data_IF_784602640620
#
_entry.id   IF_784602640620
#
_cell.length_a   1.000
_cell.length_b   1.000
_cell.length_c   1.000
_cell.angle_alpha   90.00
_cell.angle_beta   90.00
_cell.angle_gamma   90.00
#
_symmetry.space_group_name_H-M   'P 1'
#
loop_
_entity.id
_entity.type
_entity.pdbx_description
1 polymer ?
#
# COMPACT_ATOMS: atom_id res chain seq x y z
N UNK A 1 -5.51 3.01 -55.86
CA UNK A 1 -6.86 4.13 -55.63
C UNK A 1 -7.66 2.95 -55.21
N UNK A 2 -7.68 2.98 -54.01
CA UNK A 2 -8.92 2.48 -53.49
C UNK A 2 -8.91 2.43 -51.66
N UNK A 3 -9.83 3.44 -51.93
CA UNK A 3 -9.99 3.51 -49.76
C UNK A 3 -10.79 2.57 -49.68
N UNK A 4 -10.68 2.65 -47.89
CA UNK A 4 -11.23 2.35 -46.91
C UNK A 4 -11.91 2.66 -45.97
N UNK A 5 -13.12 2.03 -46.03
CA UNK A 5 -14.36 2.90 -45.34
C UNK A 5 -14.56 2.88 -43.43
N UNK A 6 -14.32 4.23 -42.86
CA UNK A 6 -14.50 4.27 -41.39
C UNK A 6 -15.43 3.84 -41.22
N UNK A 7 -15.76 3.43 -39.99
CA UNK A 7 -16.54 2.53 -39.58
C UNK A 7 -16.88 2.83 -37.94
N UNK A 8 -17.07 3.76 -37.82
CA UNK A 8 -17.34 4.68 -36.24
C UNK A 8 -18.78 4.06 -35.69
N UNK A 9 -18.51 3.46 -34.62
CA UNK A 9 -19.93 3.09 -33.46
C UNK A 9 -20.38 4.52 -32.79
N UNK A 10 -21.47 4.94 -33.41
CA UNK A 10 -22.45 5.68 -33.07
C UNK A 10 -22.82 5.43 -31.09
N UNK A 11 -22.25 5.88 -30.08
CA UNK A 11 -22.58 5.46 -28.94
C UNK A 11 -23.83 6.70 -28.59
N UNK A 12 -25.22 6.25 -28.45
CA UNK A 12 -26.60 6.57 -27.83
C UNK A 12 -26.67 7.22 -26.97
N UNK A 13 -26.75 8.49 -26.46
CA UNK A 13 -27.10 9.51 -25.46
C UNK A 13 -28.14 9.26 -24.79
N UNK A 14 -28.91 7.77 -24.28
CA UNK A 14 -30.02 8.24 -23.11
C UNK A 14 -30.34 9.23 -22.14
N UNK A 15 -30.47 10.29 -22.31
CA UNK A 15 -30.60 11.65 -21.30
C UNK A 15 -32.04 11.07 -20.67
N UNK A 16 -32.16 10.54 -19.49
CA UNK A 16 -33.04 10.21 -18.48
C UNK A 16 -33.65 11.55 -18.02
N UNK A 17 -34.92 12.54 -18.12
CA UNK A 17 -35.68 13.71 -17.30
C UNK A 17 -35.69 13.04 -16.39
N UNK A 18 -35.59 13.73 -15.40
CA UNK A 18 -36.23 13.40 -13.87
C UNK A 18 -37.09 15.00 -13.54
N UNK A 19 -38.21 14.73 -14.32
CA UNK A 19 -39.59 15.68 -13.65
C UNK A 19 -39.59 16.37 -12.30
N UNK A 20 -39.60 17.51 -12.17
CA UNK A 20 -39.95 18.37 -10.70
C UNK A 20 -41.31 18.55 -10.61
N UNK A 21 -41.72 17.86 -9.45
CA UNK A 21 -43.36 18.13 -9.16
C UNK A 21 -43.50 18.44 -7.26
N UNK A 22 -43.63 19.27 -7.75
CA UNK A 22 -43.97 20.12 -6.06
C UNK A 22 -45.42 19.99 -5.64
N UNK A 23 -45.46 19.15 -4.30
CA UNK A 23 -46.58 19.56 -3.83
C UNK A 23 -45.95 18.57 -1.99
N UNK A 24 -46.61 18.93 -0.98
CA UNK A 24 -47.15 19.49 -0.64
C UNK A 24 -47.52 19.56 1.04
N UNK A 25 -47.12 21.13 1.88
CA UNK A 25 -47.09 21.04 3.06
C UNK A 25 -47.89 20.59 3.83
N UNK A 26 -48.20 19.00 5.11
CA UNK A 26 -49.07 19.97 6.17
C UNK A 26 -48.43 19.39 7.27
N UNK A 27 -48.28 20.55 8.66
CA UNK A 27 -47.66 20.58 9.47
C UNK A 27 -48.30 19.56 10.59
N UNK A 28 -47.29 19.15 11.44
CA UNK A 28 -47.68 18.71 12.68
C UNK A 28 -47.23 19.47 13.88
N UNK A 29 -48.00 19.90 14.89
CA UNK A 29 -47.45 20.71 16.01
C UNK A 29 -46.61 19.80 16.99
N UNK A 30 -44.99 20.00 17.41
CA UNK A 30 -44.60 19.69 18.57
C UNK A 30 -44.23 21.03 19.31
N UNK A 31 -45.02 21.60 20.15
CA UNK A 31 -44.69 22.74 21.41
C UNK A 31 -43.32 22.36 22.29
N UNK A 32 -42.18 22.66 22.18
CA UNK A 32 -40.99 22.23 23.38
C UNK A 32 -41.19 23.90 23.72
N UNK A 33 -41.41 23.88 25.39
CA UNK A 33 -40.92 24.91 26.21
C UNK A 33 -39.64 25.66 26.41
N UNK A 34 -39.38 26.52 25.74
CA UNK A 34 -37.86 27.08 26.57
C UNK A 34 -38.24 27.92 26.94
N UNK A 35 -37.61 27.43 28.19
CA UNK A 35 -37.58 28.72 30.05
C UNK A 35 -36.18 29.84 29.29
N UNK A 36 -36.75 30.73 29.35
CA UNK A 36 -35.39 31.81 29.40
C UNK A 36 -34.66 31.90 30.53
N UNK A 37 -33.26 31.99 30.16
CA UNK A 37 -32.40 32.34 31.67
C UNK A 37 -31.19 33.31 30.83
N UNK A 38 -30.98 34.77 31.02
CA UNK A 38 -29.81 35.61 30.58
C UNK A 38 -28.73 34.70 31.49
N UNK A 39 -27.53 34.87 31.22
CA UNK A 39 -26.40 35.80 31.01
C UNK A 39 -25.07 35.00 30.77
N UNK A 40 -24.18 35.30 30.04
CA UNK A 40 -22.88 36.00 29.40
C UNK A 40 -22.38 34.89 28.83
N UNK A 41 -21.19 35.17 27.83
CA UNK A 41 -20.55 34.11 26.97
C UNK A 41 -19.11 33.99 27.47
N UNK A 42 -18.71 32.74 27.78
CA UNK A 42 -17.03 32.88 27.72
C UNK A 42 -16.73 30.87 27.28
N UNK A 43 -15.76 30.82 26.57
CA UNK A 43 -15.81 29.12 26.02
C UNK A 43 -16.55 28.30 25.46
N UNK A 44 -16.24 28.91 23.90
CA UNK A 44 -17.21 27.97 22.94
C UNK A 44 -16.33 26.31 23.15
N UNK A 45 -16.76 25.67 24.25
CA UNK A 45 -15.69 24.24 23.86
C UNK A 45 -16.49 23.37 22.99
N UNK A 46 -16.07 23.03 21.74
CA UNK A 46 -16.70 22.00 20.66
C UNK A 46 -16.45 20.80 21.16
N UNK A 47 -18.24 20.60 22.06
CA UNK A 47 -18.29 19.11 22.33
C UNK A 47 -19.04 18.85 21.21
N UNK A 48 -18.17 18.05 19.90
CA UNK A 48 -18.23 17.15 18.86
C UNK A 48 -19.52 16.00 19.58
N UNK A 49 -20.49 15.72 19.99
CA UNK A 49 -21.17 14.77 20.00
C UNK A 49 -20.74 13.63 19.13
N UNK A 50 -19.70 13.07 19.85
CA UNK A 50 -19.23 11.22 19.44
C UNK A 50 -20.59 10.36 19.79
N UNK A 51 -21.72 10.52 19.29
CA UNK A 51 -22.71 9.58 18.93
C UNK A 51 -21.84 8.40 18.03
N UNK A 52 -21.31 7.67 18.72
CA UNK A 52 -20.97 6.28 17.94
C UNK A 52 -21.61 5.72 17.47
N UNK A 53 -22.25 5.33 16.41
CA UNK A 53 -23.46 4.25 15.87
C UNK A 53 -21.84 3.46 15.93
N UNK A 54 -21.99 2.66 16.58
CA UNK A 54 -21.64 0.95 16.73
C UNK A 54 -22.31 0.67 16.17
N UNK A 55 -21.93 0.27 14.82
CA UNK A 55 -22.99 -0.46 14.08
C UNK A 55 -22.01 -1.63 14.50
N UNK A 56 -22.53 -2.81 15.16
CA UNK A 56 -21.95 -3.99 15.73
C UNK A 56 -21.88 -4.54 14.22
N UNK A 57 -20.53 -4.49 14.22
CA UNK A 57 -20.05 -5.41 12.53
C UNK A 57 -20.45 -7.09 13.47
N UNK A 58 -21.34 -7.68 12.67
CA UNK A 58 -21.31 -8.93 12.90
C UNK A 58 -20.29 -9.80 13.44
N UNK A 59 -19.71 -10.41 14.56
CA UNK A 59 -18.75 -11.67 14.65
C UNK A 59 -18.70 -12.22 13.46
N UNK A 60 -18.10 -12.01 12.67
CA UNK A 60 -17.74 -12.80 11.33
C UNK A 60 -16.78 -13.86 11.82
N UNK A 61 -17.18 -15.27 11.87
CA UNK A 61 -16.22 -16.47 12.43
C UNK A 61 -15.22 -15.88 11.22
N UNK A 62 -14.21 -16.13 11.27
CA UNK A 62 -13.03 -15.05 9.90
C UNK A 62 -12.98 -16.52 8.98
N UNK A 63 -13.20 -15.93 8.11
CA UNK A 63 -12.99 -17.09 6.84
C UNK A 63 -11.89 -17.07 6.96
N UNK A 64 -10.93 -19.02 6.77
CA UNK A 64 -9.90 -18.57 6.26
C UNK A 64 -9.04 -17.77 5.54
N UNK A 65 -8.03 -16.98 5.45
CA UNK A 65 -7.79 -16.58 4.48
C UNK A 65 -7.38 -17.47 2.89
N UNK A 66 -7.67 -17.41 1.64
CA UNK A 66 -7.78 -17.89 0.62
C UNK A 66 -6.08 -17.84 -0.07
N UNK A 67 -5.57 -16.92 0.40
CA UNK A 67 -4.06 -16.28 0.38
C UNK A 67 -3.16 -15.94 1.41
N UNK A 68 -2.25 -16.03 1.85
CA UNK A 68 -1.42 -15.36 2.42
C UNK A 68 0.18 -14.95 1.90
N UNK A 69 0.74 -13.71 2.04
CA UNK A 69 1.39 -13.33 1.15
C UNK A 69 2.37 -12.33 2.22
N UNK A 70 3.76 -12.72 2.01
CA UNK A 70 4.77 -11.91 3.20
C UNK A 70 5.47 -11.26 2.11
N UNK A 71 5.41 -9.72 2.43
CA UNK A 71 5.85 -9.01 1.94
C UNK A 71 7.25 -8.55 2.61
N UNK A 72 8.64 -7.90 2.24
CA UNK A 72 9.88 -7.32 2.45
C UNK A 72 9.47 -5.60 2.15
N UNK A 73 9.32 -5.27 3.61
CA UNK A 73 9.69 -3.53 3.60
C UNK A 73 11.20 -2.96 3.91
N UNK A 74 11.86 -2.62 2.41
CA UNK A 74 12.93 -2.24 2.82
C UNK A 74 12.91 -0.63 2.68
N UNK A 75 13.63 0.39 3.83
CA UNK A 75 14.12 1.31 3.75
C UNK A 75 15.26 1.99 2.70
N UNK A 76 15.32 3.12 2.03
CA UNK A 76 16.59 3.46 1.35
C UNK A 76 16.83 4.76 1.41
N UNK A 77 18.01 5.39 0.98
CA UNK A 77 18.32 6.55 0.94
C UNK A 77 19.70 6.76 0.32
N UNK A 78 19.92 8.03 -0.43
CA UNK A 78 20.84 7.84 -1.32
C UNK A 78 22.25 8.62 -0.07
N UNK A 79 23.47 8.67 -0.87
CA UNK A 79 24.30 8.34 0.05
C UNK A 79 25.02 9.54 0.28
N UNK A 80 24.33 10.41 0.00
CA UNK A 80 24.69 12.53 0.39
C UNK A 80 23.31 12.74 1.44
N UNK A 81 22.31 11.29 1.97
CA UNK A 81 21.36 12.01 2.76
C UNK A 81 22.01 11.11 4.22
N UNK A 82 23.49 11.60 4.57
CA UNK A 82 23.92 10.83 5.63
C UNK A 82 23.55 11.23 6.99
N UNK A 83 22.85 12.43 7.06
CA UNK A 83 22.45 13.41 8.14
C UNK A 83 21.04 13.00 8.32
N UNK A 84 20.73 11.27 8.10
CA UNK A 84 19.82 10.89 8.39
C UNK A 84 20.14 9.80 9.62
N UNK A 85 19.29 9.30 10.33
CA UNK A 85 18.85 7.99 11.18
C UNK A 85 19.14 7.29 10.83
N UNK A 86 19.96 6.03 10.65
CA UNK A 86 20.71 4.62 10.35
C UNK A 86 19.22 3.63 10.91
N UNK A 87 18.46 4.07 11.52
CA UNK A 87 17.27 3.31 11.91
C UNK A 87 16.20 3.79 10.62
N UNK A 88 15.54 2.66 10.88
CA UNK A 88 14.07 2.78 9.91
C UNK A 88 13.15 3.91 10.29
N UNK A 89 12.29 4.62 9.81
CA UNK A 89 11.17 5.43 10.39
C UNK A 89 10.37 4.45 11.89
N UNK A 90 9.53 5.36 12.41
CA UNK A 90 9.14 4.92 14.06
C UNK A 90 8.41 3.71 13.71
N UNK A 91 7.51 3.92 12.74
CA UNK A 91 6.56 3.40 11.97
C UNK A 91 6.59 2.20 11.25
N UNK A 92 7.45 1.69 11.15
CA UNK A 92 8.58 0.41 10.16
C UNK A 92 7.93 -1.24 10.86
N UNK A 93 7.95 -0.91 12.17
CA UNK A 93 7.73 -1.93 13.23
C UNK A 93 6.51 -1.88 13.30
N UNK A 94 5.50 -1.29 12.88
CA UNK A 94 4.07 -1.34 12.65
C UNK A 94 3.43 -1.82 11.67
N UNK A 95 4.17 -1.81 10.40
CA UNK A 95 3.48 -1.55 8.92
C UNK A 95 2.94 -2.90 8.95
N UNK A 96 3.28 -4.28 9.70
CA UNK A 96 2.52 -4.97 9.41
C UNK A 96 1.98 -6.03 10.56
N UNK A 97 1.95 -4.73 11.46
CA UNK A 97 1.14 -5.43 12.49
C UNK A 97 -0.56 -5.15 12.53
N UNK A 98 -1.63 -6.58 12.48
CA UNK A 98 -2.50 -6.73 12.42
C UNK A 98 -3.42 -6.08 13.28
N UNK A 99 -3.03 -5.75 14.78
CA UNK A 99 -3.53 -5.15 15.77
C UNK A 99 -3.39 -3.63 15.53
N UNK A 100 -2.88 -3.24 14.78
CA UNK A 100 -2.75 -1.99 14.71
C UNK A 100 -3.47 -1.38 13.46
N UNK A 101 -4.84 -0.06 13.37
CA UNK A 101 -5.36 0.22 12.41
C UNK A 101 -5.00 0.98 11.60
N UNK A 102 -4.78 0.54 10.26
CA UNK A 102 -4.32 1.25 8.84
C UNK A 102 -2.75 0.75 8.87
N UNK A 103 -2.41 -0.07 9.75
CA UNK A 103 -1.04 -0.92 8.89
C UNK A 103 -1.34 -1.85 7.69
N UNK A 104 -0.54 -2.13 7.18
CA UNK A 104 -0.89 -2.96 5.44
C UNK A 104 -1.85 -4.50 5.65
N UNK A 105 -1.27 -5.07 7.24
CA UNK A 105 -1.88 -6.05 7.42
C UNK A 105 -3.41 -5.68 7.82
N UNK A 106 -3.84 -4.71 8.62
CA UNK A 106 -4.83 -4.60 8.96
C UNK A 106 -5.72 -4.01 7.86
N UNK A 107 -5.32 -3.19 7.29
CA UNK A 107 -5.77 -2.46 5.37
C UNK A 107 -6.02 -3.58 4.87
N UNK A 108 -5.49 -4.39 4.80
CA UNK A 108 -5.52 -5.93 3.27
C UNK A 108 -6.15 -6.88 3.92
N UNK A 109 -6.16 -7.16 5.05
CA UNK A 109 -7.05 -7.59 5.98
C UNK A 109 -8.98 -7.88 5.64
N UNK A 110 -8.77 -6.17 6.34
CA UNK A 110 -10.26 -5.80 6.55
C UNK A 110 -10.95 -5.18 5.15
N UNK A 111 -10.31 -4.76 3.93
CA UNK A 111 -10.39 -4.77 2.52
C UNK A 111 -11.18 -6.09 1.95
N UNK A 112 -10.38 -6.86 2.06
CA UNK A 112 -10.57 -7.98 1.17
C UNK A 112 -11.76 -9.03 2.18
N UNK A 113 -12.05 -8.72 3.71
CA UNK A 113 -13.09 -8.97 4.27
C UNK A 113 -12.48 -10.37 5.00
N UNK A 114 -10.97 -10.59 5.23
CA UNK A 114 -10.78 -11.57 6.02
C UNK A 114 -10.04 -13.29 4.57
N UNK A 115 -10.26 -12.85 2.99
CA UNK A 115 -9.86 -13.46 1.97
C UNK A 115 -8.46 -13.42 1.64
N UNK A 116 -7.91 -12.49 2.09
CA UNK A 116 -6.40 -12.04 1.82
C UNK A 116 -5.42 -11.77 2.88
N UNK A 117 -4.70 -12.00 3.26
CA UNK A 117 -3.78 -11.74 4.26
C UNK A 117 -2.22 -11.08 3.92
N UNK A 118 -1.86 -9.79 3.75
CA UNK A 118 -0.79 -9.31 3.95
C UNK A 118 0.22 -9.22 5.14
N UNK A 119 1.13 -10.34 5.36
CA UNK A 119 1.68 -10.50 6.34
C UNK A 119 3.48 -9.84 5.44
N UNK A 120 4.36 -9.80 7.04
CA UNK A 120 6.03 -9.43 6.40
C UNK A 120 6.82 -8.57 7.54
N UNK A 121 7.16 -8.64 7.17
CA UNK A 121 8.83 -7.85 7.72
C UNK A 121 9.22 -6.27 7.28
N UNK A 122 9.62 -4.96 7.98
CA UNK A 122 10.09 -4.09 7.50
C UNK A 122 11.56 -4.55 8.48
N UNK A 123 12.33 -4.04 7.73
CA UNK A 123 13.59 -4.03 8.22
C UNK A 123 14.16 -2.72 9.10
N UNK A 124 14.78 -2.97 10.36
CA UNK A 124 15.19 -2.19 11.13
C UNK A 124 15.75 -0.88 10.82
N UNK A 125 16.58 -1.19 9.70
CA UNK A 125 17.25 -0.42 9.32
C UNK A 125 17.34 0.57 7.69
N UNK A 126 18.04 1.45 7.56
CA UNK A 126 17.73 2.19 6.05
C UNK A 126 19.31 1.71 5.01
N UNK A 127 19.01 1.23 4.03
CA UNK A 127 19.77 0.96 3.56
C UNK A 127 20.68 2.37 2.49
N UNK A 128 21.81 2.25 2.45
CA UNK A 128 22.22 3.26 1.68
C UNK A 128 22.99 2.82 0.07
N UNK A 129 22.63 3.95 -1.00
CA UNK A 129 22.90 3.74 -2.16
C UNK A 129 24.71 4.05 -2.46
N UNK A 130 24.99 3.33 -3.23
CA UNK A 130 26.64 3.19 -3.93
C UNK A 130 27.32 5.00 -3.61
N UNK A 131 26.25 5.74 -4.54
CA UNK A 131 26.79 7.08 -4.73
C UNK A 131 25.78 8.18 -4.64
N UNK A 132 25.81 9.29 -4.91
CA UNK A 132 25.00 10.43 -4.38
C UNK A 132 23.61 10.76 -4.61
N UNK A 133 22.91 11.29 -4.59
CA UNK A 133 21.55 11.36 -5.06
C UNK A 133 21.04 12.05 -6.91
N UNK A 134 22.60 12.67 -7.02
CA UNK A 134 22.83 13.34 -8.54
C UNK A 134 23.59 12.87 -9.77
N UNK A 135 24.08 11.58 -9.19
CA UNK A 135 24.47 10.32 -9.42
C UNK A 135 23.10 9.43 -10.71
N UNK A 136 22.37 9.44 -9.62
CA UNK A 136 20.75 8.70 -10.15
C UNK A 136 19.89 9.48 -11.16
N UNK A 137 20.38 10.76 -11.65
CA UNK A 137 19.83 11.55 -12.35
C UNK A 137 19.48 10.91 -13.96
N UNK A 138 18.39 10.95 -14.60
CA UNK A 138 18.45 10.39 -15.41
C UNK A 138 17.67 9.27 -16.01
N UNK A 139 16.67 8.79 -14.99
CA UNK A 139 15.80 7.31 -15.05
C UNK A 139 16.84 6.40 -14.10
N UNK A 140 17.92 6.65 -13.68
CA UNK A 140 18.49 5.43 -12.84
C UNK A 140 17.96 4.90 -11.72
N UNK A 141 16.96 4.89 -11.37
CA UNK A 141 15.93 4.07 -10.36
C UNK A 141 16.24 2.33 -10.64
N UNK A 142 16.77 2.05 -11.21
CA UNK A 142 16.78 0.67 -11.62
C UNK A 142 18.49 0.25 -10.80
N UNK A 143 19.27 0.84 -11.39
CA UNK A 143 20.44 0.38 -11.05
C UNK A 143 20.82 1.27 -8.97
N UNK A 144 19.86 2.30 -8.24
CA UNK A 144 19.30 2.59 -7.74
C UNK A 144 19.03 1.17 -6.86
N UNK A 145 17.95 0.99 -6.98
CA UNK A 145 17.03 -0.65 -6.35
C UNK A 145 18.32 -1.45 -6.47
N UNK A 146 18.85 -2.09 -7.57
CA UNK A 146 19.53 -3.36 -7.19
C UNK A 146 20.45 -3.13 -6.35
N UNK A 147 21.59 -1.67 -6.67
CA UNK A 147 22.41 -1.49 -5.27
C UNK A 147 21.70 -1.99 -3.56
N UNK A 148 20.66 -1.57 -3.69
CA UNK A 148 20.22 -1.53 -2.38
C UNK A 148 19.59 -3.26 -2.32
N UNK A 149 19.10 -3.93 -3.10
CA UNK A 149 19.03 -5.24 -3.16
C UNK A 149 19.89 -6.17 -2.87
N UNK A 150 21.31 -5.72 -3.13
CA UNK A 150 22.17 -6.19 -3.25
C UNK A 150 22.94 -6.01 -1.65
N UNK A 151 22.66 -4.93 -0.96
CA UNK A 151 23.18 -4.92 0.31
C UNK A 151 21.96 -5.69 1.56
N UNK A 152 20.72 -6.12 1.24
CA UNK A 152 19.63 -6.44 1.57
C UNK A 152 20.08 -7.89 1.66
N UNK A 153 20.08 -8.68 0.49
CA UNK A 153 20.49 -10.03 0.28
C UNK A 153 21.94 -10.41 0.96
N UNK A 154 22.66 -9.43 1.53
CA UNK A 154 23.91 -9.79 2.22
C UNK A 154 23.54 -9.68 3.91
N UNK A 155 22.37 -9.63 4.19
CA UNK A 155 22.03 -9.70 5.59
C UNK A 155 20.43 -9.83 5.99
N UNK A 156 19.63 -10.24 4.77
CA UNK A 156 18.78 -10.80 5.03
C UNK A 156 17.94 -11.86 4.15
N UNK A 157 17.76 -13.19 4.65
CA UNK A 157 17.34 -14.05 4.08
C UNK A 157 16.39 -13.98 3.08
N UNK A 158 16.30 -13.55 1.51
CA UNK A 158 15.17 -13.64 0.56
C UNK A 158 13.96 -14.80 0.47
N UNK A 159 14.33 -15.94 1.20
CA UNK A 159 13.76 -17.20 0.77
C UNK A 159 12.68 -16.70 1.87
N UNK A 160 12.41 -16.34 2.47
CA UNK A 160 11.61 -16.14 3.85
C UNK A 160 10.41 -15.62 3.29
N UNK A 161 10.15 -14.95 1.84
CA UNK A 161 9.32 -14.15 1.24
C UNK A 161 9.03 -14.82 -0.05
N UNK A 162 9.36 -15.95 -0.14
CA UNK A 162 8.75 -16.59 -1.62
C UNK A 162 7.80 -18.05 -0.75
N UNK A 163 6.27 -17.44 -0.66
CA UNK A 163 5.87 -18.27 -0.54
C UNK A 163 4.32 -18.55 -0.56
N UNK A 164 3.96 -18.16 -2.07
CA UNK A 164 2.74 -18.49 -3.07
C UNK A 164 2.16 -19.52 -3.23
N UNK A 165 3.52 -20.91 -2.81
CA UNK A 165 2.51 -21.98 -2.87
C UNK A 165 1.63 -22.57 -2.19
N UNK A 166 1.06 -23.05 -2.17
CA UNK A 166 -0.37 -23.74 -1.68
C UNK A 166 -0.27 -24.11 -0.76
N UNK A 167 0.70 -24.34 0.17
CA UNK A 167 0.91 -24.78 1.45
C UNK A 167 1.32 -23.11 2.08
N UNK A 168 1.28 -22.35 1.54
CA UNK A 168 1.59 -20.88 2.30
C UNK A 168 2.77 -20.91 3.27
N UNK A 169 3.97 -21.47 3.17
CA UNK A 169 5.11 -22.01 3.73
C UNK A 169 6.25 -21.38 2.84
N UNK A 170 7.10 -20.47 3.32
CA UNK A 170 8.12 -19.77 3.06
C UNK A 170 8.89 -20.87 2.65
N UNK A 171 9.50 -20.67 1.08
CA UNK A 171 10.92 -21.69 0.40
C UNK A 171 10.57 -23.36 0.60
N UNK A 172 9.22 -23.68 0.25
CA UNK A 172 8.90 -24.69 0.23
C UNK A 172 8.73 -25.72 -0.86
N UNK A 173 8.36 -26.65 -1.31
CA UNK A 173 8.18 -27.38 -2.48
C UNK A 173 7.56 -27.06 -3.79
N UNK A 174 6.64 -26.47 -3.30
CA UNK A 174 5.76 -25.77 -4.11
C UNK A 174 5.67 -24.28 -4.95
N UNK A 175 6.77 -23.56 -3.99
CA UNK A 175 6.96 -22.56 -4.17
C UNK A 175 7.99 -22.56 -5.71
N UNK A 176 7.97 -21.12 -6.32
CA UNK A 176 8.16 -20.78 -7.68
C UNK A 176 9.67 -20.31 -7.63
N UNK A 177 10.33 -19.64 -6.63
CA UNK A 177 11.73 -19.02 -6.40
C UNK A 177 11.79 -17.37 -6.99
N UNK A 178 10.90 -16.99 -6.43
CA UNK A 178 10.60 -15.66 -6.39
C UNK A 178 10.11 -14.78 -5.01
N UNK A 179 10.70 -13.92 -4.86
CA UNK A 179 10.12 -12.95 -3.40
C UNK A 179 8.99 -12.56 -3.88
N UNK A 180 7.52 -12.65 -3.38
CA UNK A 180 6.62 -12.58 -3.73
C UNK A 180 6.62 -11.27 -3.70
N UNK A 181 6.24 -10.21 -2.46
CA UNK A 181 6.41 -8.76 -2.13
C UNK A 181 7.36 -8.37 -1.73
N UNK A 182 8.47 -7.16 -2.81
CA UNK A 182 9.08 -5.81 -1.92
C UNK A 182 8.71 -5.10 -1.61
N UNK A 183 8.75 -3.95 -1.26
CA UNK A 183 8.64 -2.54 -1.11
C UNK A 183 10.03 -1.81 -0.69
N UNK A 184 10.44 -1.16 -1.81
CA UNK A 184 11.96 0.01 -1.68
C UNK A 184 11.26 1.23 -1.65
N UNK A 185 11.33 1.62 -0.08
CA UNK A 185 11.05 2.93 -0.02
C UNK A 185 11.97 4.12 0.71
N UNK A 186 11.92 5.14 -0.64
CA UNK A 186 13.36 5.63 -0.95
C UNK A 186 13.01 6.83 -0.26
N UNK A 187 13.70 6.91 0.36
CA UNK A 187 13.77 8.47 1.49
C UNK A 187 13.37 9.84 0.46
N UNK A 188 13.75 9.89 -0.63
CA UNK A 188 13.49 11.14 -1.47
C UNK A 188 13.66 10.54 -3.01
N UNK A 189 13.05 11.82 -3.52
CA UNK A 189 12.75 11.52 -5.35
C UNK A 189 13.55 12.12 -6.21
N UNK A 190 14.85 12.72 -6.05
CA UNK A 190 15.60 13.28 -7.00
C UNK A 190 14.90 13.64 -8.47
N UNK A 191 15.23 14.68 -8.68
CA UNK A 191 14.71 15.27 -9.73
C UNK A 191 15.03 14.26 -11.48
N UNK A 192 14.32 13.74 -11.80
CA UNK A 192 14.32 12.86 -13.00
C UNK A 192 14.88 11.69 -12.54
N UNK A 193 14.69 10.86 -11.37
CA UNK A 193 14.91 9.94 -10.63
C UNK A 193 14.56 8.43 -11.41
N UNK A 194 13.34 9.33 -11.31
CA UNK A 194 11.74 7.90 -11.82
C UNK A 194 11.69 8.62 -13.12
N UNK A 195 11.67 7.38 -14.45
CA UNK A 195 11.60 7.71 -15.44
C UNK A 195 11.15 6.68 -16.39
N UNK A 196 10.47 6.58 -17.58
CA UNK A 196 10.41 5.57 -18.05
C UNK A 196 9.73 4.19 -17.32
N UNK A 197 10.18 2.96 -17.84
CA UNK A 197 10.28 1.80 -16.96
C UNK A 197 9.99 1.61 -15.58
N UNK A 198 9.94 2.33 -14.72
CA UNK A 198 10.18 2.73 -13.46
C UNK A 198 9.19 3.86 -13.43
N UNK A 199 7.97 2.74 -12.90
CA UNK A 199 6.64 3.51 -12.46
C UNK A 199 6.61 3.20 -10.79
N UNK A 200 7.87 2.68 -10.40
CA UNK A 200 7.46 2.52 -9.06
C UNK A 200 6.43 2.11 -8.13
N UNK A 201 5.37 1.28 -9.13
CA UNK A 201 4.02 0.90 -9.09
C UNK A 201 3.45 -0.49 -9.26
N UNK A 202 4.41 -0.91 -9.79
CA UNK A 202 4.09 -2.71 -10.48
C UNK A 202 5.48 -3.21 -10.94
N UNK A 203 6.79 -2.99 -10.41
CA UNK A 203 7.77 -3.16 -10.76
C UNK A 203 9.10 -2.89 -10.18
N UNK A 204 10.17 -3.22 -10.30
CA UNK A 204 11.09 -2.48 -9.43
C UNK A 204 12.08 -1.72 -10.24
N UNK A 205 11.25 -1.35 -11.52
CA UNK A 205 12.40 -0.83 -12.86
C UNK A 205 13.28 -1.77 -13.19
N UNK A 206 13.91 -2.95 -13.01
CA UNK A 206 15.06 -3.90 -13.38
C UNK A 206 14.71 -4.19 -14.76
N UNK A 207 15.65 -4.23 -15.14
CA UNK A 207 15.73 -4.90 -17.17
C UNK A 207 15.66 -6.78 -16.86
N UNK A 208 15.97 -7.02 -15.97
CA UNK A 208 15.54 -8.14 -15.55
C UNK A 208 15.69 -9.07 -13.97
N UNK A 209 15.46 -10.35 -13.75
CA UNK A 209 15.39 -10.75 -12.44
C UNK A 209 16.81 -10.54 -11.39
N UNK A 210 16.15 -9.78 -10.65
CA UNK A 210 17.15 -9.71 -9.37
C UNK A 210 17.57 -11.48 -8.73
N UNK A 211 19.11 -11.96 -8.66
CA UNK A 211 19.54 -12.71 -8.51
C UNK A 211 20.00 -13.17 -6.97
N UNK A 212 19.38 -13.16 -5.83
CA UNK A 212 20.06 -13.10 -4.53
C UNK A 212 21.55 -14.74 -4.71
N UNK A 213 22.11 -14.77 -3.61
CA UNK A 213 22.72 -15.44 -2.76
C UNK A 213 21.88 -16.70 -2.03
N UNK A 214 20.95 -16.34 -1.93
CA UNK A 214 19.93 -17.41 -1.13
C UNK A 214 19.20 -18.69 -2.00
N UNK A 215 18.92 -19.62 -1.59
CA UNK A 215 18.63 -20.83 -1.96
C UNK A 215 17.03 -21.17 -2.02
N UNK A 216 16.45 -21.39 -2.80
CA UNK A 216 15.02 -21.60 -3.14
C UNK A 216 15.45 -23.97 -2.85
N UNK A 217 14.17 -24.31 -2.14
CA UNK A 217 14.12 -26.01 -1.96
C UNK A 217 14.29 -26.61 -3.16
N UNK A 218 14.30 -26.00 -4.37
CA UNK A 218 14.70 -26.90 -5.67
C UNK A 218 16.36 -26.40 -5.66
N UNK A 219 16.89 -25.61 -4.74
CA UNK A 219 18.43 -26.01 -5.18
C UNK A 219 19.05 -24.52 -5.83
N UNK A 220 18.00 -23.89 -6.87
CA UNK A 220 18.26 -22.83 -7.76
C UNK A 220 18.56 -21.52 -6.59
N UNK A 221 18.85 -20.36 -6.92
CA UNK A 221 19.00 -18.94 -6.17
C UNK A 221 17.56 -18.42 -6.46
N UNK A 222 17.27 -17.55 -5.00
CA UNK A 222 16.10 -16.79 -5.17
C UNK A 222 16.13 -15.92 -6.20
N UNK A 223 14.94 -15.53 -6.47
CA UNK A 223 14.75 -14.00 -7.30
C UNK A 223 13.65 -12.76 -6.99
#
# INVERSE_FOLDING_TARGET
>A
MITPADSRPHFGRSQLYWRCLPALALGSWILVLFAAGTTSPAAAALYCAQKTLAVARPAQGGLRPEGVERALAVFARFRDESDASEAAPDFASRLFDADVPGSLTHFYNEMSRGQFLLTGTALPRVYTSRDVSTSYRGGQFERFVREILDAVDADTDLSLYDNDGADGRPNSGDDDGYVDFVFVVARSTPAGFIRGQATGIAGLGLAGDFVSSDRGMSGDFIR
#
